data_IF_382444907853
#
_entry.id   IF_382444907853
#
_cell.length_a   1.000
_cell.length_b   1.000
_cell.length_c   1.000
_cell.angle_alpha   90.00
_cell.angle_beta   90.00
_cell.angle_gamma   90.00
#
_symmetry.space_group_name_H-M   'P 1'
#
loop_
_entity.id
_entity.type
_entity.pdbx_description
1 polymer ?
#
# COMPACT_ATOMS: atom_id res chain seq x y z
N UNK A 1 41.32 -10.30 88.75
CA UNK A 1 41.50 -11.18 87.72
C UNK A 1 41.14 -10.71 85.81
N UNK A 2 41.64 -9.80 85.09
CA UNK A 2 41.52 -9.27 83.64
C UNK A 2 41.91 -10.30 82.81
N UNK A 3 41.00 -10.75 82.20
CA UNK A 3 40.64 -11.14 80.90
C UNK A 3 40.78 -10.30 79.83
N UNK A 4 41.71 -10.77 79.11
CA UNK A 4 42.37 -9.76 77.55
C UNK A 4 41.83 -11.37 76.62
N UNK A 5 41.10 -10.51 76.19
CA UNK A 5 40.47 -11.20 74.96
C UNK A 5 40.96 -10.50 73.72
N UNK A 6 41.78 -11.27 72.75
CA UNK A 6 42.68 -10.79 71.82
C UNK A 6 41.13 -10.92 70.38
N UNK A 7 41.19 -9.37 70.38
CA UNK A 7 40.06 -9.20 69.15
C UNK A 7 41.39 -9.08 68.13
N UNK A 8 40.93 -9.89 66.69
CA UNK A 8 41.75 -9.93 65.63
C UNK A 8 41.00 -9.08 64.83
N UNK A 9 41.25 -8.20 64.66
CA UNK A 9 40.75 -7.17 63.84
C UNK A 9 40.89 -7.48 61.72
N UNK A 10 40.04 -8.17 61.49
CA UNK A 10 39.68 -8.58 59.73
C UNK A 10 39.78 -7.36 58.91
N UNK A 11 41.08 -7.54 58.01
CA UNK A 11 41.14 -6.49 57.36
C UNK A 11 39.63 -6.58 56.12
N UNK A 12 39.26 -5.56 55.56
CA UNK A 12 38.35 -5.13 54.72
C UNK A 12 39.11 -5.87 53.53
N UNK A 13 37.91 -6.30 52.39
CA UNK A 13 38.94 -7.01 51.29
C UNK A 13 38.78 -6.05 50.15
N UNK A 14 36.84 -6.15 49.80
CA UNK A 14 36.43 -5.32 48.78
C UNK A 14 35.08 -5.15 48.77
N UNK A 15 34.21 -3.96 48.79
CA UNK A 15 32.84 -3.80 47.76
C UNK A 15 32.22 -4.58 47.05
N UNK A 16 31.30 -5.50 47.31
CA UNK A 16 30.22 -6.12 46.58
C UNK A 16 29.48 -5.19 46.11
N UNK A 17 29.36 -4.12 44.75
CA UNK A 17 28.18 -3.61 44.71
C UNK A 17 26.99 -4.31 43.71
N UNK A 18 26.22 -3.78 43.95
CA UNK A 18 24.68 -4.15 43.07
C UNK A 18 23.69 -3.22 42.91
N UNK A 19 22.85 -3.27 42.05
CA UNK A 19 22.33 -2.35 41.09
C UNK A 19 20.36 -2.66 41.05
N UNK A 20 19.66 -2.27 41.84
CA UNK A 20 18.52 -3.18 41.44
C UNK A 20 18.12 -4.43 41.37
N UNK A 21 17.01 -5.17 41.24
CA UNK A 21 16.76 -6.85 41.63
C UNK A 21 16.12 -6.39 40.59
N UNK A 22 16.29 -7.12 39.54
CA UNK A 22 15.92 -6.89 37.73
C UNK A 22 16.57 -6.71 36.11
N UNK A 23 16.16 -7.17 35.37
CA UNK A 23 16.80 -6.71 34.07
C UNK A 23 17.22 -4.95 34.18
N UNK A 24 17.91 -4.89 33.38
CA UNK A 24 18.42 -3.19 33.23
C UNK A 24 18.46 -3.09 31.64
N UNK A 25 17.85 -2.08 31.34
CA UNK A 25 18.07 -1.97 29.94
C UNK A 25 18.48 -0.15 29.68
N UNK A 26 19.44 -0.31 28.18
CA UNK A 26 20.19 0.72 27.44
C UNK A 26 18.85 1.77 27.39
N UNK A 27 18.63 2.78 27.90
CA UNK A 27 17.96 3.83 27.72
C UNK A 27 17.26 4.42 29.34
N UNK A 28 17.14 3.12 30.10
CA UNK A 28 16.75 3.75 31.86
C UNK A 28 17.11 4.63 32.18
N UNK A 29 16.27 5.28 32.65
CA UNK A 29 17.13 6.09 34.10
C UNK A 29 17.79 5.89 34.95
N UNK A 30 18.59 6.29 35.34
CA UNK A 30 19.79 6.24 36.37
C UNK A 30 18.92 6.58 38.01
N UNK A 31 18.98 5.25 38.95
CA UNK A 31 18.32 5.35 39.88
C UNK A 31 19.04 5.39 41.19
N UNK A 32 19.99 6.54 42.06
CA UNK A 32 21.07 6.46 42.95
C UNK A 32 20.68 5.71 44.43
N UNK A 33 19.03 5.11 44.64
CA UNK A 33 18.43 5.02 45.30
C UNK A 33 18.63 3.03 44.97
N UNK A 34 18.82 2.98 44.00
CA UNK A 34 19.05 1.40 43.61
C UNK A 34 20.35 0.63 43.75
N UNK A 35 21.19 1.47 44.16
CA UNK A 35 22.81 0.98 44.60
C UNK A 35 22.80 0.57 46.31
N UNK A 36 23.58 -0.85 45.60
CA UNK A 36 23.24 -1.37 47.35
C UNK A 36 24.83 -1.46 46.97
N UNK A 37 25.16 -2.01 48.09
CA UNK A 37 26.90 -2.50 48.80
C UNK A 37 27.06 -3.18 50.12
N UNK A 38 28.15 -4.20 49.57
CA UNK A 38 28.28 -4.41 50.84
C UNK A 38 29.83 -4.87 50.73
N UNK A 39 30.10 -4.72 52.04
CA UNK A 39 31.95 -4.54 52.17
C UNK A 39 32.11 -6.45 52.46
N UNK A 40 33.12 -6.86 51.91
CA UNK A 40 33.66 -7.82 52.03
C UNK A 40 34.61 -7.92 52.62
N UNK A 41 35.15 -9.19 53.96
CA UNK A 41 36.23 -9.09 54.79
C UNK A 41 36.93 -10.06 54.18
N UNK A 42 38.26 -10.02 54.56
CA UNK A 42 38.99 -11.25 53.96
C UNK A 42 38.95 -12.85 54.61
N UNK A 43 37.74 -12.96 55.66
CA UNK A 43 37.11 -14.14 55.79
C UNK A 43 35.95 -14.45 55.06
N UNK A 44 35.50 -13.74 54.49
CA UNK A 44 34.58 -14.07 53.58
C UNK A 44 32.80 -13.53 54.05
N UNK A 45 33.33 -12.79 55.49
CA UNK A 45 32.49 -12.16 56.08
C UNK A 45 32.35 -10.80 55.51
N UNK A 46 30.41 -10.27 55.77
CA UNK A 46 30.01 -9.32 54.77
C UNK A 46 29.51 -8.77 55.49
N UNK A 47 29.30 -7.11 55.47
CA UNK A 47 28.89 -6.06 56.27
C UNK A 47 27.93 -5.39 54.90
N UNK A 48 26.74 -5.48 55.21
CA UNK A 48 25.67 -4.24 54.47
C UNK A 48 26.18 -2.62 55.17
N UNK A 49 26.62 -1.93 53.67
CA UNK A 49 26.43 -0.55 53.82
C UNK A 49 25.44 0.35 53.98
N UNK A 50 25.53 1.33 54.73
CA UNK A 50 24.07 2.13 54.97
C UNK A 50 24.72 3.16 53.60
N UNK A 51 23.64 3.67 53.02
CA UNK A 51 23.89 5.12 52.01
C UNK A 51 24.74 6.40 52.42
N UNK A 52 25.02 6.12 54.00
CA UNK A 52 25.93 7.56 54.59
C UNK A 52 27.36 6.74 54.60
N UNK A 53 27.47 5.40 54.07
CA UNK A 53 28.71 5.01 54.16
C UNK A 53 29.68 5.08 52.89
N UNK A 54 29.36 5.71 51.85
CA UNK A 54 29.27 6.15 50.62
C UNK A 54 29.06 7.48 49.90
N UNK A 55 29.83 7.41 49.09
CA UNK A 55 29.37 9.00 48.56
C UNK A 55 29.59 8.65 47.05
N UNK A 56 28.21 8.60 46.36
CA UNK A 56 28.11 8.73 44.57
C UNK A 56 29.19 10.10 44.25
N UNK A 57 30.07 9.83 43.46
CA UNK A 57 30.76 10.92 43.21
C UNK A 57 30.88 11.05 41.48
N UNK A 58 30.33 10.34 40.78
CA UNK A 58 29.81 10.28 39.54
C UNK A 58 28.84 9.32 38.88
N UNK A 59 27.52 9.97 38.40
CA UNK A 59 26.83 9.13 38.32
C UNK A 59 26.03 9.47 36.54
N UNK A 60 25.55 8.41 35.71
CA UNK A 60 25.29 8.92 34.65
C UNK A 60 23.49 9.16 34.58
N UNK A 61 22.93 9.91 33.88
CA UNK A 61 21.82 10.62 34.13
C UNK A 61 20.59 8.86 33.44
N UNK A 62 20.95 9.16 31.97
CA UNK A 62 20.23 8.00 31.49
C UNK A 62 21.49 6.49 31.71
N UNK A 63 21.17 5.41 31.60
CA UNK A 63 22.06 4.28 31.06
C UNK A 63 22.34 3.94 29.64
N UNK A 64 23.06 4.21 29.04
CA UNK A 64 23.66 3.70 27.95
C UNK A 64 25.14 2.92 27.79
N UNK A 65 25.60 2.22 26.53
CA UNK A 65 26.24 0.96 26.59
C UNK A 65 27.45 1.72 26.71
N UNK A 66 27.71 3.60 26.50
CA UNK A 66 28.96 3.93 26.66
C UNK A 66 29.17 4.61 28.23
N UNK A 67 27.45 4.61 28.63
CA UNK A 67 27.97 5.61 29.89
C UNK A 67 26.90 4.60 30.70
N UNK A 68 27.64 3.82 31.84
CA UNK A 68 26.87 2.69 32.79
C UNK A 68 27.54 2.64 34.06
N UNK A 69 29.24 3.46 33.94
CA UNK A 69 30.11 3.29 35.24
C UNK A 69 29.30 4.12 36.16
N UNK A 70 29.04 3.45 37.76
CA UNK A 70 29.14 4.91 38.57
C UNK A 70 30.12 4.73 39.56
N UNK A 71 30.92 6.06 39.87
CA UNK A 71 32.08 6.07 40.66
C UNK A 71 31.28 6.46 42.01
N UNK A 72 31.93 5.99 42.88
CA UNK A 72 31.85 6.20 44.59
C UNK A 72 33.00 6.07 45.45
N UNK A 73 33.18 6.97 46.32
CA UNK A 73 34.16 7.01 47.52
C UNK A 73 33.62 6.13 48.19
N UNK A 74 34.36 5.10 49.29
CA UNK A 74 34.48 4.92 49.70
C UNK A 74 34.99 4.80 51.32
N UNK A 75 34.85 3.84 52.02
CA UNK A 75 35.79 3.64 53.33
C UNK A 75 37.29 3.35 52.51
N UNK A 76 37.22 2.10 51.30
CA UNK A 76 38.54 1.77 50.82
C UNK A 76 39.13 2.43 49.63
N UNK A 77 38.09 3.57 49.51
CA UNK A 77 38.81 5.02 48.61
C UNK A 77 37.92 4.79 47.15
N UNK A 78 38.13 5.13 46.30
CA UNK A 78 37.24 5.72 45.45
C UNK A 78 37.07 4.18 44.12
N UNK A 79 36.26 4.25 43.83
CA UNK A 79 35.87 2.80 43.68
C UNK A 79 34.57 2.83 42.31
N UNK A 80 34.88 1.92 41.23
CA UNK A 80 33.49 2.20 40.07
C UNK A 80 33.19 0.99 40.24
N UNK A 81 31.63 0.95 39.88
CA UNK A 81 30.73 -0.04 39.65
C UNK A 81 30.44 0.13 37.84
N UNK A 82 30.28 -0.95 37.45
CA UNK A 82 29.56 -1.33 35.57
C UNK A 82 28.32 -1.71 36.57
N UNK A 83 27.42 -1.22 36.06
CA UNK A 83 26.02 -1.47 36.11
C UNK A 83 25.93 -2.57 34.40
N UNK A 84 25.01 -3.76 35.14
CA UNK A 84 24.95 -4.68 33.97
C UNK A 84 23.97 -4.21 33.55
N UNK A 85 23.68 -4.26 32.06
CA UNK A 85 23.27 -3.37 30.90
C UNK A 85 22.86 -4.49 30.21
N UNK A 86 21.38 -4.84 29.50
CA UNK A 86 21.03 -5.27 28.71
C UNK A 86 20.83 -4.28 27.16
N UNK A 87 21.89 -4.13 26.62
CA UNK A 87 22.27 -3.20 25.35
C UNK A 87 20.86 -3.45 24.54
N UNK A 88 21.34 -2.26 23.45
CA UNK A 88 20.42 -2.31 22.13
C UNK A 88 21.20 -3.30 21.12
N UNK A 89 20.60 -4.07 20.99
CA UNK A 89 20.93 -5.08 19.83
C UNK A 89 20.93 -4.75 18.21
N UNK A 90 19.55 -4.19 18.32
CA UNK A 90 18.51 -3.89 16.86
C UNK A 90 17.74 -2.86 17.44
N UNK A 91 17.53 -1.49 16.17
CA UNK A 91 16.18 -1.09 16.19
C UNK A 91 15.71 -1.20 14.98
N UNK A 92 14.62 -0.90 14.97
CA UNK A 92 13.40 -1.44 13.62
C UNK A 92 13.08 -0.45 13.50
N UNK A 93 12.42 0.04 12.37
CA UNK A 93 10.79 0.82 12.24
C UNK A 93 10.31 -0.23 11.00
N UNK A 94 9.25 0.23 10.95
CA UNK A 94 8.43 -0.35 10.19
C UNK A 94 7.23 0.45 9.85
N UNK A 95 6.08 0.34 8.66
CA UNK A 95 5.08 0.70 8.46
C UNK A 95 4.14 0.00 9.00
N UNK A 96 3.22 0.42 8.64
CA UNK A 96 1.65 -0.27 9.00
C UNK A 96 1.00 -0.29 8.13
N UNK A 97 1.20 0.41 6.65
CA UNK A 97 0.92 -0.12 5.48
C UNK A 97 1.41 -0.44 4.31
N UNK A 98 0.95 -0.80 3.31
CA UNK A 98 1.83 -1.24 1.69
C UNK A 98 2.32 0.19 1.69
N UNK A 99 3.38 0.57 1.50
CA UNK A 99 4.39 1.98 0.77
C UNK A 99 4.44 1.73 -0.60
N UNK A 100 4.87 3.07 -1.40
CA UNK A 100 4.86 3.24 -2.89
C UNK A 100 6.52 4.03 -2.35
N UNK A 101 6.70 4.48 -3.85
CA UNK A 101 7.91 5.46 -4.03
C UNK A 101 7.10 6.84 -3.57
N UNK A 102 7.68 7.85 -3.05
CA UNK A 102 7.25 9.08 -2.11
C UNK A 102 7.69 9.27 -1.29
N UNK A 103 7.44 10.53 -0.22
CA UNK A 103 7.98 10.84 0.97
C UNK A 103 6.46 10.84 1.59
N UNK A 104 6.93 10.26 2.80
CA UNK A 104 5.87 9.74 3.73
C UNK A 104 6.62 10.68 5.21
N UNK A 105 5.69 11.18 6.29
CA UNK A 105 6.03 11.96 7.22
C UNK A 105 6.10 10.88 8.51
N UNK A 106 7.69 11.13 9.10
CA UNK A 106 8.01 9.71 10.35
C UNK A 106 6.91 9.40 11.28
N UNK A 107 5.84 10.09 11.33
CA UNK A 107 4.71 9.47 12.10
C UNK A 107 3.87 8.19 11.21
N UNK A 108 4.11 7.42 10.37
CA UNK A 108 3.63 7.23 9.41
C UNK A 108 4.27 5.18 9.95
N UNK A 109 5.23 5.39 10.77
CA UNK A 109 6.46 4.69 11.02
C UNK A 109 6.22 4.58 12.50
N UNK A 110 6.32 2.76 12.78
CA UNK A 110 6.89 2.38 14.22
C UNK A 110 7.81 2.12 14.33
N UNK A 111 8.72 2.41 15.39
CA UNK A 111 10.42 2.34 15.99
C UNK A 111 10.24 1.38 17.17
N UNK A 112 11.01 0.36 17.27
CA UNK A 112 11.33 -0.59 18.06
C UNK A 112 12.60 -1.11 18.51
N UNK A 113 13.11 -0.90 19.83
CA UNK A 113 14.20 -1.68 20.05
C UNK A 113 14.35 -3.20 20.56
N UNK A 114 15.29 -3.74 20.28
CA UNK A 114 15.06 -5.37 20.45
C UNK A 114 16.96 -5.17 21.14
N UNK A 115 16.48 -5.54 22.57
CA UNK A 115 17.76 -5.80 23.71
C UNK A 115 18.52 -7.15 23.48
N UNK A 116 19.62 -7.11 24.00
CA UNK A 116 20.36 -8.21 24.07
C UNK A 116 20.03 -9.56 24.57
N UNK A 117 18.77 -9.58 25.81
CA UNK A 117 18.30 -10.68 26.14
C UNK A 117 16.99 -11.38 24.82
N UNK A 118 16.77 -10.35 24.18
CA UNK A 118 15.90 -10.35 23.48
C UNK A 118 14.36 -9.62 23.49
N UNK A 119 14.49 -9.20 24.32
CA UNK A 119 13.06 -7.80 24.83
C UNK A 119 13.37 -6.96 23.94
N UNK A 120 11.83 -6.36 23.98
CA UNK A 120 11.65 -5.53 23.10
C UNK A 120 10.89 -4.35 24.09
N UNK A 121 11.31 -2.74 23.18
CA UNK A 121 10.42 -1.99 23.64
C UNK A 121 10.09 -1.24 22.37
N UNK A 122 9.27 -0.69 22.37
CA UNK A 122 8.35 0.67 21.10
C UNK A 122 8.75 1.75 21.84
N UNK A 123 9.31 2.64 20.42
CA UNK A 123 9.80 4.00 20.91
C UNK A 123 8.75 5.09 20.52
N UNK A 124 8.38 6.12 21.25
CA UNK A 124 7.84 7.29 20.56
C UNK A 124 8.33 7.69 19.14
N UNK A 125 8.09 8.24 18.43
CA UNK A 125 8.67 9.10 17.22
C UNK A 125 9.00 10.11 17.64
N UNK A 126 9.07 10.65 19.08
CA UNK A 126 9.73 11.93 19.48
C UNK A 126 10.92 11.34 20.36
N UNK A 127 11.44 10.38 20.25
CA UNK A 127 12.17 9.08 21.12
C UNK A 127 13.46 9.39 20.55
N UNK A 128 13.13 9.10 18.93
CA UNK A 128 14.18 9.29 17.63
C UNK A 128 14.32 10.35 16.94
N UNK A 129 16.22 10.24 16.88
CA UNK A 129 16.59 11.22 15.43
C UNK A 129 16.40 11.33 14.22
N UNK A 130 15.03 11.38 13.25
CA UNK A 130 15.08 11.12 12.02
C UNK A 130 14.58 12.24 11.56
N UNK A 131 14.33 12.30 10.08
CA UNK A 131 13.88 13.76 9.14
C UNK A 131 12.59 13.19 9.18
N UNK A 132 11.83 15.26 9.37
CA UNK A 132 10.42 14.82 9.48
C UNK A 132 9.44 14.05 8.64
N UNK A 133 10.29 14.12 7.29
CA UNK A 133 10.05 13.49 5.91
C UNK A 133 10.82 12.79 4.93
N UNK A 134 10.60 10.87 4.90
CA UNK A 134 11.55 10.45 4.27
C UNK A 134 11.19 9.79 3.51
N UNK A 135 11.84 10.22 2.24
CA UNK A 135 12.06 9.79 1.05
C UNK A 135 11.97 8.60 0.80
N UNK A 136 10.98 8.07 -0.39
CA UNK A 136 11.35 6.16 -0.58
C UNK A 136 11.56 6.09 -2.07
N UNK A 137 12.32 5.39 -2.08
CA UNK A 137 12.24 5.13 -3.53
C UNK A 137 11.61 3.38 -3.80
N UNK A 138 11.37 3.27 -5.09
CA UNK A 138 11.10 1.82 -5.17
C UNK A 138 12.34 1.00 -5.15
N UNK A 139 11.61 -0.03 -4.36
CA UNK A 139 12.47 -1.27 -3.56
C UNK A 139 12.93 -0.79 -2.21
N UNK A 140 13.98 -1.45 -2.07
CA UNK A 140 14.64 -1.26 -0.69
C UNK A 140 15.39 0.39 -0.08
N UNK A 141 14.97 0.94 0.62
CA UNK A 141 15.59 1.72 1.30
C UNK A 141 15.82 1.52 2.39
N UNK A 142 17.40 2.13 2.51
CA UNK A 142 18.00 1.80 4.09
C UNK A 142 18.06 3.40 4.72
N UNK A 143 17.24 3.06 5.42
CA UNK A 143 16.95 4.29 6.78
C UNK A 143 17.61 4.43 7.73
N UNK A 144 18.23 5.89 8.16
CA UNK A 144 19.24 5.98 9.41
C UNK A 144 18.43 6.32 10.12
N UNK A 145 18.47 5.67 11.24
CA UNK A 145 17.30 6.61 12.62
C UNK A 145 18.53 6.33 13.59
N UNK A 146 18.48 7.40 14.32
CA UNK A 146 19.19 7.73 16.26
C UNK A 146 18.62 7.49 16.99
N UNK A 147 19.08 6.72 18.07
CA UNK A 147 18.86 6.64 19.38
C UNK A 147 19.26 6.71 20.05
N UNK A 148 19.54 7.17 21.17
CA UNK A 148 20.57 7.53 22.45
C UNK A 148 21.76 8.28 21.88
N UNK A 149 21.65 9.04 20.52
CA UNK A 149 23.37 9.54 20.26
C UNK A 149 23.66 8.27 19.50
N UNK A 150 23.23 6.78 19.20
CA UNK A 150 23.61 5.94 18.43
C UNK A 150 23.05 5.77 17.21
N UNK A 151 23.47 5.83 15.84
CA UNK A 151 22.45 5.66 14.65
C UNK A 151 22.27 4.16 14.37
N UNK A 152 21.17 3.87 13.92
CA UNK A 152 20.65 2.39 13.74
C UNK A 152 20.36 2.32 11.96
N UNK A 153 20.63 1.60 10.99
CA UNK A 153 20.39 1.08 9.64
C UNK A 153 19.21 0.17 9.57
N UNK A 154 17.77 0.85 9.34
CA UNK A 154 16.23 0.05 9.04
C UNK A 154 16.43 -0.09 7.36
N UNK A 155 15.71 -1.05 7.12
CA UNK A 155 15.33 -1.44 5.14
C UNK A 155 13.95 -1.26 5.21
N UNK A 156 13.55 0.02 4.91
CA UNK A 156 12.27 -0.21 4.29
C UNK A 156 11.47 -0.78 3.03
N UNK A 157 10.94 -1.34 2.68
CA UNK A 157 10.68 -1.91 1.11
C UNK A 157 9.73 -0.79 0.40
N UNK A 158 9.30 -0.46 -0.28
CA UNK A 158 8.41 1.04 -1.47
C UNK A 158 8.01 0.04 -2.32
N UNK A 159 7.30 -0.20 -3.00
CA UNK A 159 6.48 -0.46 -4.14
C UNK A 159 6.69 0.82 -5.40
N UNK A 160 7.13 0.50 -6.12
CA UNK A 160 6.77 1.52 -7.61
C UNK A 160 4.94 1.68 -7.83
N UNK A 161 4.68 3.17 -8.11
CA UNK A 161 3.55 3.57 -8.10
C UNK A 161 3.07 3.04 -9.65
N UNK A 162 1.85 1.98 -9.40
CA UNK A 162 0.99 1.76 -10.68
C UNK A 162 0.44 2.82 -11.24
N UNK A 163 -0.25 2.88 -12.32
CA UNK A 163 -0.93 3.92 -13.46
C UNK A 163 -2.36 4.16 -12.61
N UNK A 164 -2.88 3.08 -11.60
CA UNK A 164 -4.08 3.07 -11.15
C UNK A 164 -3.66 3.75 -9.36
N UNK A 165 -2.92 3.79 -9.14
CA UNK A 165 -1.88 4.12 -7.75
C UNK A 165 -1.80 5.25 -8.11
N UNK A 166 -1.04 6.12 -9.02
CA UNK A 166 -1.17 7.32 -9.46
C UNK A 166 -2.23 8.22 -9.66
N UNK A 167 -3.54 7.03 -10.43
CA UNK A 167 -4.71 7.70 -10.94
C UNK A 167 -6.04 8.13 -9.75
N UNK A 168 -5.63 7.07 -8.50
CA UNK A 168 -6.16 7.69 -7.01
C UNK A 168 -5.76 8.73 -6.63
N UNK A 169 -4.56 8.76 -6.49
CA UNK A 169 -4.07 10.27 -6.07
C UNK A 169 -4.43 10.68 -6.86
N UNK A 170 -4.41 11.63 -8.45
CA UNK A 170 -4.69 12.17 -8.96
C UNK A 170 -5.85 12.87 -9.29
N UNK A 171 -7.16 11.51 -8.96
CA UNK A 171 -8.35 11.76 -8.91
C UNK A 171 -8.82 11.87 -7.52
N UNK A 172 -8.47 12.44 -6.56
CA UNK A 172 -8.95 11.61 -5.39
C UNK A 172 -10.42 13.07 -5.19
N UNK A 173 -10.35 14.22 -5.70
CA UNK A 173 -11.80 14.24 -5.70
C UNK A 173 -12.92 13.76 -6.44
N UNK A 174 -12.25 13.46 -7.76
CA UNK A 174 -12.94 12.69 -8.49
C UNK A 174 -13.73 11.11 -7.51
N UNK A 175 -13.04 10.99 -7.00
CA UNK A 175 -13.16 9.75 -5.86
C UNK A 175 -14.11 10.12 -4.64
N UNK A 176 -13.89 11.04 -4.24
CA UNK A 176 -13.92 11.55 -3.01
C UNK A 176 -15.95 11.93 -3.14
N UNK A 177 -16.13 12.46 -4.30
CA UNK A 177 -17.68 13.02 -5.30
C UNK A 177 -18.20 11.65 -6.04
N UNK A 178 -17.61 10.18 -6.13
CA UNK A 178 -18.04 9.39 -6.53
C UNK A 178 -19.36 8.63 -5.94
N UNK A 179 -20.24 8.05 -7.09
CA UNK A 179 -21.37 7.52 -6.12
C UNK A 179 -20.93 6.06 -6.08
N UNK A 180 -19.84 5.61 -6.36
CA UNK A 180 -19.26 4.49 -6.71
C UNK A 180 -17.60 4.04 -7.14
N UNK A 181 -16.97 3.35 -6.20
CA UNK A 181 -15.43 3.28 -7.26
C UNK A 181 -14.94 1.76 -6.73
N UNK A 182 -13.91 1.50 -7.08
CA UNK A 182 -12.99 0.64 -6.86
C UNK A 182 -11.28 0.63 -7.18
N UNK A 183 -10.64 1.13 -5.80
CA UNK A 183 -9.23 1.88 -6.56
C UNK A 183 -7.99 0.16 -6.01
N UNK A 184 -7.23 -0.57 -6.57
CA UNK A 184 -6.84 -1.50 -6.35
C UNK A 184 -5.08 -0.73 -6.78
N UNK A 185 -3.84 -1.84 -6.35
CA UNK A 185 -2.53 -1.31 -7.28
C UNK A 185 -2.84 -1.74 -8.93
N UNK A 186 -4.16 -2.16 -9.54
CA UNK A 186 -4.24 -2.45 -10.73
C UNK A 186 -5.05 -1.81 -11.53
N UNK A 187 -5.88 -1.40 -10.55
CA UNK A 187 -7.44 -0.59 -11.26
C UNK A 187 -7.25 0.45 -10.77
N UNK A 188 -7.87 1.84 -11.24
CA UNK A 188 -8.60 3.10 -10.53
C UNK A 188 -9.99 2.79 -11.46
N UNK A 189 -11.22 2.79 -10.52
CA UNK A 189 -12.80 3.16 -11.27
C UNK A 189 -13.38 4.47 -10.32
N UNK A 190 -14.02 5.29 -10.99
CA UNK A 190 -14.58 5.85 -10.42
C UNK A 190 -15.99 6.50 -11.01
N UNK A 191 -17.52 6.45 -10.65
CA UNK A 191 -18.72 6.37 -10.94
C UNK A 191 -19.09 7.99 -10.29
N UNK A 192 -19.49 8.07 -11.10
CA UNK A 192 -20.13 9.65 -10.98
C UNK A 192 -21.79 9.94 -11.44
N UNK A 193 -22.10 10.13 -10.66
CA UNK A 193 -23.63 10.54 -11.37
C UNK A 193 -23.41 11.93 -11.59
N UNK A 194 -24.17 12.42 -12.83
CA UNK A 194 -24.22 13.76 -13.65
C UNK A 194 -25.87 14.37 -13.63
N UNK A 195 -25.95 15.15 -13.99
CA UNK A 195 -27.32 15.80 -14.16
C UNK A 195 -27.18 16.62 -15.54
N UNK A 196 -28.29 16.95 -16.51
CA UNK A 196 -28.61 17.60 -17.60
C UNK A 196 -30.15 18.18 -17.49
N UNK A 197 -30.53 18.60 -18.28
CA UNK A 197 -31.53 18.91 -18.82
C UNK A 197 -32.71 17.82 -19.22
N UNK A 198 -31.86 17.04 -19.93
CA UNK A 198 -32.59 15.74 -20.88
C UNK A 198 -32.45 14.44 -19.46
N UNK A 199 -32.21 14.49 -18.27
CA UNK A 199 -32.03 13.68 -17.29
C UNK A 199 -30.63 13.45 -17.16
N UNK A 200 -30.45 12.12 -16.26
CA UNK A 200 -29.25 11.82 -15.49
C UNK A 200 -28.12 10.92 -16.59
N UNK A 201 -27.01 10.75 -15.82
CA UNK A 201 -25.89 9.91 -16.39
C UNK A 201 -25.22 9.54 -15.55
N UNK A 202 -24.73 8.39 -15.65
CA UNK A 202 -23.32 7.83 -14.92
C UNK A 202 -22.06 7.95 -15.49
N UNK A 203 -21.17 8.56 -15.01
CA UNK A 203 -19.91 8.92 -16.19
C UNK A 203 -18.87 7.97 -14.60
N UNK A 204 -18.37 6.97 -15.99
CA UNK A 204 -17.24 5.86 -14.79
C UNK A 204 -16.15 6.21 -15.79
N UNK A 205 -14.86 6.52 -15.19
CA UNK A 205 -13.69 6.54 -15.37
C UNK A 205 -13.00 5.47 -14.93
N UNK A 206 -12.39 4.85 -15.97
CA UNK A 206 -11.27 3.74 -15.76
C UNK A 206 -9.91 4.04 -16.09
N UNK A 207 -9.13 3.46 -15.46
CA UNK A 207 -7.24 3.63 -15.91
C UNK A 207 -7.01 1.97 -15.27
N UNK A 208 -6.47 1.66 -15.63
CA UNK A 208 -5.83 -0.26 -15.59
C UNK A 208 -4.36 -0.20 -15.99
N UNK A 209 -4.08 -1.31 -15.56
CA UNK A 209 -2.16 -1.17 -15.50
C UNK A 209 -1.75 -1.63 -16.69
N UNK A 210 -2.41 -2.78 -17.18
CA UNK A 210 -2.55 -3.41 -18.24
C UNK A 210 -3.38 -4.12 -18.81
N UNK A 211 -3.57 -3.20 -20.06
CA UNK A 211 -5.09 -2.98 -20.81
C UNK A 211 -5.15 -4.39 -21.77
N UNK A 212 -3.88 -4.93 -21.83
CA UNK A 212 -3.70 -6.25 -22.69
C UNK A 212 -4.79 -7.31 -21.92
N UNK A 213 -4.55 -7.31 -20.74
CA UNK A 213 -5.24 -8.60 -19.99
C UNK A 213 -6.23 -7.79 -19.32
N UNK A 214 -6.38 -7.28 -18.90
CA UNK A 214 -7.98 -6.29 -17.77
C UNK A 214 -8.91 -6.15 -18.48
N UNK A 215 -8.64 -5.49 -20.31
CA UNK A 215 -9.59 -4.96 -21.23
C UNK A 215 -10.38 -6.30 -22.05
N UNK A 216 -11.40 -6.48 -21.95
CA UNK A 216 -12.14 -7.67 -22.46
C UNK A 216 -13.18 -7.65 -23.18
N UNK A 217 -13.86 -7.62 -24.34
CA UNK A 217 -14.31 -8.34 -24.81
C UNK A 217 -15.31 -9.75 -24.16
N UNK A 218 -16.47 -9.76 -23.75
CA UNK A 218 -17.57 -11.01 -23.02
C UNK A 218 -18.04 -11.48 -24.11
N UNK A 219 -18.75 -12.74 -23.86
CA UNK A 219 -19.72 -13.73 -24.32
C UNK A 219 -20.80 -14.05 -22.93
N UNK A 220 -22.00 -13.55 -23.18
CA UNK A 220 -22.88 -13.63 -22.55
C UNK A 220 -22.94 -15.86 -21.91
N UNK A 221 -22.94 -15.94 -21.12
CA UNK A 221 -22.22 -17.44 -20.58
C UNK A 221 -21.03 -17.84 -20.98
N UNK A 222 -20.10 -17.12 -21.30
CA UNK A 222 -19.10 -18.14 -22.01
C UNK A 222 -19.20 -18.70 -23.40
N UNK A 223 -20.75 -18.20 -24.02
CA UNK A 223 -20.98 -19.53 -25.17
C UNK A 223 -21.28 -18.17 -26.57
N UNK A 224 -21.17 -18.63 -27.35
CA UNK A 224 -21.66 -18.39 -28.53
C UNK A 224 -22.75 -18.27 -29.37
N UNK A 225 -23.54 -17.55 -29.51
CA UNK A 225 -25.31 -17.77 -29.48
C UNK A 225 -26.10 -18.32 -28.11
N UNK A 226 -25.46 -18.05 -27.07
CA UNK A 226 -25.89 -18.66 -25.92
C UNK A 226 -27.45 -17.69 -26.00
N UNK A 227 -27.99 -17.94 -24.55
CA UNK A 227 -29.04 -16.79 -23.95
C UNK A 227 -28.17 -15.87 -23.72
N UNK A 228 -29.51 -14.55 -23.46
CA UNK A 228 -28.82 -13.51 -22.81
C UNK A 228 -28.52 -13.39 -21.37
N UNK A 229 -27.55 -12.35 -21.11
CA UNK A 229 -27.12 -12.13 -19.75
C UNK A 229 -26.78 -11.10 -19.14
N UNK A 230 -27.29 -10.63 -18.21
CA UNK A 230 -27.41 -9.31 -17.02
C UNK A 230 -25.87 -8.64 -17.50
N UNK A 231 -25.38 -7.41 -17.56
CA UNK A 231 -23.88 -7.33 -17.37
C UNK A 231 -23.64 -7.41 -15.61
N UNK A 232 -24.76 -7.01 -14.65
CA UNK A 232 -24.38 -7.34 -13.46
C UNK A 232 -24.05 -9.09 -13.27
N UNK A 233 -24.59 -9.69 -13.42
CA UNK A 233 -24.67 -11.17 -13.85
C UNK A 233 -23.13 -11.74 -13.73
N UNK A 234 -23.05 -10.94 -15.28
CA UNK A 234 -21.88 -11.57 -16.24
C UNK A 234 -20.17 -10.47 -14.75
N UNK A 235 -20.32 -9.73 -14.67
CA UNK A 235 -19.50 -9.37 -13.39
C UNK A 235 -19.14 -9.84 -12.57
N UNK A 236 -20.89 -10.52 -11.39
CA UNK A 236 -20.17 -11.52 -10.40
C UNK A 236 -19.61 -12.52 -10.84
N UNK A 237 -20.01 -13.76 -11.97
CA UNK A 237 -19.05 -14.85 -12.17
C UNK A 237 -17.63 -14.62 -12.75
N UNK A 238 -17.49 -13.73 -13.76
CA UNK A 238 -16.03 -13.12 -13.79
C UNK A 238 -15.04 -12.57 -13.18
N UNK A 239 -15.51 -11.86 -11.96
CA UNK A 239 -15.27 -11.07 -11.31
C UNK A 239 -14.28 -9.79 -11.77
N UNK A 240 -15.32 -8.96 -12.82
CA UNK A 240 -14.96 -7.89 -13.46
C UNK A 240 -15.75 -6.68 -12.72
N UNK A 241 -14.85 -5.55 -12.45
CA UNK A 241 -15.09 -4.48 -11.64
C UNK A 241 -15.59 -3.87 -12.61
N UNK A 242 -15.59 -3.29 -13.25
CA UNK A 242 -16.62 -3.19 -14.33
C UNK A 242 -17.21 -3.47 -15.81
N UNK A 243 -18.44 -3.53 -15.90
CA UNK A 243 -19.18 -4.26 -17.04
C UNK A 243 -20.60 -3.58 -18.21
N UNK A 244 -19.84 -2.89 -19.31
CA UNK A 244 -21.29 -2.79 -19.94
C UNK A 244 -21.93 -4.06 -21.03
N UNK A 245 -23.04 -3.44 -21.67
CA UNK A 245 -23.34 -4.14 -22.71
C UNK A 245 -22.64 -3.84 -24.11
N UNK A 246 -22.28 -5.01 -24.60
CA UNK A 246 -22.06 -4.85 -26.09
C UNK A 246 -22.86 -5.10 -27.13
N UNK A 247 -22.45 -5.13 -28.54
CA UNK A 247 -23.01 -6.11 -29.81
C UNK A 247 -24.49 -5.90 -30.03
N UNK A 248 -24.59 -4.98 -31.10
CA UNK A 248 -26.32 -4.92 -31.61
C UNK A 248 -26.40 -6.60 -32.15
N UNK A 249 -27.57 -6.99 -31.87
CA UNK A 249 -27.91 -8.42 -32.40
C UNK A 249 -29.06 -8.25 -32.96
N UNK A 250 -29.52 -9.13 -34.10
CA UNK A 250 -30.61 -9.74 -34.49
C UNK A 250 -30.54 -10.76 -34.24
N UNK A 251 -32.15 -11.47 -33.96
CA UNK A 251 -32.41 -13.08 -34.12
C UNK A 251 -32.50 -13.24 -35.73
N UNK A 252 -31.64 -14.93 -35.51
CA UNK A 252 -31.81 -15.50 -36.84
C UNK A 252 -32.48 -16.85 -36.21
N UNK A 253 -33.43 -17.24 -36.85
CA UNK A 253 -34.04 -18.82 -36.25
C UNK A 253 -34.07 -18.98 -34.53
N UNK A 254 -34.51 -18.00 -34.47
CA UNK A 254 -34.52 -17.72 -32.99
C UNK A 254 -33.29 -17.97 -32.02
N UNK A 255 -31.79 -17.54 -32.86
CA UNK A 255 -30.68 -17.12 -32.02
C UNK A 255 -30.20 -15.71 -32.03
N UNK A 256 -29.69 -15.12 -31.09
CA UNK A 256 -29.28 -13.86 -31.08
C UNK A 256 -27.92 -14.24 -31.78
N UNK A 257 -28.10 -13.13 -33.54
CA UNK A 257 -26.51 -12.95 -34.13
C UNK A 257 -26.34 -11.82 -34.08
N UNK A 258 -24.79 -11.36 -34.26
CA UNK A 258 -23.89 -9.94 -34.74
C UNK A 258 -24.22 -9.80 -35.72
N UNK A 259 -24.27 -8.99 -36.72
CA UNK A 259 -23.99 -8.18 -37.52
C UNK A 259 -21.85 -8.15 -37.67
N UNK A 260 -21.86 -8.58 -38.94
CA UNK A 260 -20.56 -8.22 -39.19
C UNK A 260 -19.76 -9.47 -39.19
N UNK A 261 -18.63 -9.18 -38.72
CA UNK A 261 -17.65 -10.34 -37.93
C UNK A 261 -17.18 -10.44 -36.80
N UNK A 262 -16.61 -11.40 -35.96
CA UNK A 262 -16.80 -11.78 -34.73
C UNK A 262 -15.46 -12.38 -33.67
N UNK A 263 -14.39 -11.00 -33.00
CA UNK A 263 -13.75 -12.13 -33.02
C UNK A 263 -13.74 -12.09 -31.64
N UNK A 264 -13.14 -13.19 -30.45
CA UNK A 264 -13.05 -13.35 -29.15
C UNK A 264 -11.51 -13.98 -28.55
N UNK A 265 -11.57 -13.11 -27.92
CA UNK A 265 -10.04 -14.17 -27.42
C UNK A 265 -8.80 -14.62 -28.20
N UNK A 266 -8.81 -13.47 -29.42
CA UNK A 266 -7.49 -14.15 -30.76
C UNK A 266 -8.52 -15.39 -31.07
N UNK A 267 -10.01 -15.50 -31.14
CA UNK A 267 -10.33 -16.53 -32.57
C UNK A 267 -11.60 -16.01 -32.95
N UNK A 268 -11.33 -16.01 -34.27
CA UNK A 268 -12.91 -16.10 -35.07
C UNK A 268 -14.04 -16.94 -34.82
N UNK A 269 -14.82 -16.50 -34.32
CA UNK A 269 -16.16 -17.11 -33.51
C UNK A 269 -17.32 -16.99 -34.84
N UNK A 270 -17.53 -15.72 -35.57
CA UNK A 270 -18.44 -15.22 -36.68
C UNK A 270 -17.01 -14.83 -37.83
N UNK A 271 -16.90 -15.71 -38.89
CA UNK A 271 -15.96 -15.40 -40.50
C UNK A 271 -16.72 -14.07 -40.77
N UNK A 272 -16.17 -13.48 -41.58
CA UNK A 272 -17.00 -12.27 -42.82
C UNK A 272 -16.15 -11.05 -43.19
N UNK A 273 -16.88 -10.05 -43.05
CA UNK A 273 -16.13 -8.19 -43.64
C UNK A 273 -16.57 -7.43 -41.94
N UNK A 274 -16.49 -6.65 -41.94
CA UNK A 274 -16.59 -5.28 -41.15
C UNK A 274 -17.46 -4.85 -41.92
N UNK A 275 -18.89 -4.23 -41.23
CA UNK A 275 -19.54 -3.16 -41.91
C UNK A 275 -19.47 -1.95 -41.46
N UNK A 276 -17.81 -1.67 -41.12
CA UNK A 276 -17.56 0.07 -40.16
C UNK A 276 -18.48 0.53 -38.77
N UNK A 277 -19.35 -0.48 -38.02
CA UNK A 277 -19.83 -0.42 -37.26
C UNK A 277 -19.54 -1.53 -35.88
N UNK A 278 -17.86 -1.65 -36.30
CA UNK A 278 -17.03 -2.70 -35.17
C UNK A 278 -16.43 -1.88 -34.55
N UNK A 279 -15.88 -2.10 -33.21
CA UNK A 279 -15.30 -1.82 -32.03
C UNK A 279 -14.34 -2.94 -32.07
N UNK A 280 -13.19 -2.96 -32.69
CA UNK A 280 -11.89 -3.69 -32.18
C UNK A 280 -11.19 -3.59 -30.93
N UNK A 281 -10.44 -4.25 -30.23
CA UNK A 281 -9.82 -4.09 -29.36
C UNK A 281 -8.27 -4.61 -29.58
N UNK A 282 -7.51 -4.15 -29.67
CA UNK A 282 -6.29 -5.19 -30.17
C UNK A 282 -5.14 -5.77 -28.90
N UNK A 283 -4.48 -6.20 -28.88
CA UNK A 283 -3.16 -6.79 -28.10
C UNK A 283 -2.89 -5.98 -27.04
N UNK A 284 -2.98 -4.04 -27.16
CA UNK A 284 -2.76 -3.42 -26.44
C UNK A 284 -3.32 -2.65 -25.34
N UNK A 285 -4.61 -2.89 -26.04
CA UNK A 285 -5.63 -2.39 -25.26
C UNK A 285 -6.66 -1.10 -25.89
N UNK A 286 -5.97 -0.79 -27.42
CA UNK A 286 -6.54 0.65 -28.06
C UNK A 286 -7.77 -0.25 -28.64
N UNK A 287 -8.45 0.48 -28.46
CA UNK A 287 -10.25 0.60 -28.96
C UNK A 287 -10.22 1.33 -30.72
N UNK A 288 -10.56 1.06 -31.21
CA UNK A 288 -11.11 2.03 -32.99
C UNK A 288 -11.95 1.47 -33.16
N UNK A 289 -12.83 1.70 -34.61
CA UNK A 289 -13.78 1.12 -35.74
C UNK A 289 -12.84 1.26 -36.67
N UNK A 290 -12.88 -0.07 -37.57
CA UNK A 290 -12.32 -0.58 -38.64
C UNK A 290 -13.45 0.36 -40.00
N UNK A 291 -12.55 0.42 -40.32
CA UNK A 291 -13.40 0.84 -42.26
C UNK A 291 -13.65 -0.72 -42.46
N UNK A 292 -15.36 -0.20 -43.21
CA UNK A 292 -16.07 -1.53 -43.96
C UNK A 292 -15.27 -2.55 -44.66
N UNK A 293 -15.37 -3.33 -45.00
CA UNK A 293 -15.20 -4.34 -45.62
C UNK A 293 -13.81 -5.40 -45.01
N UNK A 294 -12.99 -5.13 -44.14
CA UNK A 294 -11.52 -5.76 -44.07
C UNK A 294 -12.35 -7.28 -42.96
N UNK A 295 -11.37 -8.31 -43.58
CA UNK A 295 -11.67 -9.58 -42.74
C UNK A 295 -11.76 -9.36 -41.57
N UNK A 296 -11.89 -10.36 -40.94
CA UNK A 296 -11.29 -10.88 -39.24
C UNK A 296 -10.74 -11.68 -39.09
N UNK A 297 -10.00 -12.15 -40.45
CA UNK A 297 -8.52 -12.73 -40.50
C UNK A 297 -7.58 -11.96 -40.69
N UNK A 298 -7.90 -10.77 -41.58
CA UNK A 298 -6.95 -9.61 -41.85
C UNK A 298 -6.79 -8.49 -40.26
N UNK A 299 -8.18 -8.12 -39.37
CA UNK A 299 -7.79 -7.98 -38.40
C UNK A 299 -7.16 -8.79 -37.17
N UNK A 300 -7.52 -10.19 -37.12
CA UNK A 300 -6.37 -11.23 -36.56
C UNK A 300 -5.06 -10.79 -36.38
N UNK A 301 -4.48 -10.77 -37.97
CA UNK A 301 -3.69 -10.48 -38.16
C UNK A 301 -2.89 -9.26 -38.03
N UNK A 302 -3.67 -8.13 -38.05
CA UNK A 302 -3.21 -7.19 -37.31
C UNK A 302 -2.71 -6.66 -35.99
N UNK A 303 -3.26 -7.91 -34.53
CA UNK A 303 -3.43 -8.04 -33.47
C UNK A 303 -5.02 -7.58 -32.81
N UNK A 304 -5.87 -7.49 -33.48
CA UNK A 304 -7.56 -7.68 -33.16
C UNK A 304 -7.65 -8.83 -32.02
N UNK A 305 -7.84 -8.74 -30.86
CA UNK A 305 -8.04 -10.07 -30.07
C UNK A 305 -9.91 -9.64 -29.66
N UNK A 306 -10.29 -9.14 -30.11
CA UNK A 306 -11.70 -8.92 -29.92
C UNK A 306 -12.73 -7.58 -31.07
N UNK A 307 -14.01 -8.11 -30.98
CA UNK A 307 -14.30 -7.34 -31.77
C UNK A 307 -16.25 -7.82 -31.15
N UNK A 308 -16.60 -6.64 -31.48
CA UNK A 308 -17.81 -6.54 -31.06
C UNK A 308 -18.99 -5.50 -31.88
N UNK A 309 -20.02 -5.10 -32.02
CA UNK A 309 -20.79 -4.46 -32.92
C UNK A 309 -21.11 -3.41 -31.95
N UNK A 310 -21.46 -2.49 -32.58
CA UNK A 310 -22.43 -1.26 -31.67
C UNK A 310 -23.63 -1.06 -32.72
N UNK A 311 -25.09 -0.44 -32.02
CA UNK A 311 -26.26 0.32 -32.81
C UNK A 311 -25.68 0.88 -33.83
N UNK A 312 -24.93 1.95 -33.21
CA UNK A 312 -24.54 3.54 -34.19
C UNK A 312 -23.49 4.41 -33.09
N UNK A 313 -23.41 5.23 -33.53
CA UNK A 313 -22.36 5.97 -34.59
C UNK A 313 -21.15 6.26 -33.75
N UNK A 314 -20.23 6.71 -34.01
CA UNK A 314 -18.70 7.11 -33.83
C UNK A 314 -19.10 8.59 -33.24
N UNK A 315 -19.11 8.68 -31.88
CA UNK A 315 -19.73 10.52 -31.45
C UNK A 315 -18.15 10.99 -31.19
N UNK A 316 -17.36 10.35 -31.09
CA UNK A 316 -15.45 11.76 -30.91
C UNK A 316 -14.86 10.47 -31.87
N UNK A 317 -14.07 11.10 -32.64
CA UNK A 317 -12.68 10.80 -33.22
C UNK A 317 -11.81 11.66 -33.30
N UNK A 318 -10.60 10.87 -33.01
CA UNK A 318 -9.21 12.00 -32.52
C UNK A 318 -9.70 13.31 -31.77
N UNK A 319 -10.18 13.01 -30.76
CA UNK A 319 -10.97 14.02 -29.88
C UNK A 319 -11.69 14.81 -30.50
N UNK A 320 -12.30 14.59 -31.68
CA UNK A 320 -12.91 15.89 -32.33
C UNK A 320 -14.24 14.55 -32.40
N UNK A 321 -15.33 15.84 -32.19
CA UNK A 321 -17.02 15.67 -32.32
C UNK A 321 -16.92 14.98 -33.59
N UNK A 322 -17.67 14.12 -33.85
CA UNK A 322 -18.51 14.04 -35.40
C UNK A 322 -19.79 14.48 -35.42
N UNK A 323 -19.46 14.68 -36.96
CA UNK A 323 -20.88 15.77 -37.36
C UNK A 323 -22.43 14.38 -37.50
N UNK A 324 -23.12 14.40 -36.26
CA UNK A 324 -24.42 13.74 -36.59
C UNK A 324 -25.29 13.86 -37.06
N UNK A 325 -25.54 14.94 -37.96
CA UNK A 325 -26.36 15.93 -38.91
C UNK A 325 -26.70 14.99 -39.76
N UNK A 326 -26.36 13.73 -40.29
CA UNK A 326 -26.60 12.62 -41.53
C UNK A 326 -26.98 11.49 -40.67
N UNK A 327 -27.09 11.51 -38.97
CA UNK A 327 -27.00 10.38 -38.60
C UNK A 327 -28.63 10.46 -37.94
N UNK A 328 -29.93 10.27 -38.48
CA UNK A 328 -31.05 10.99 -37.73
C UNK A 328 -31.31 9.75 -37.06
N UNK A 329 -31.51 8.31 -36.94
CA UNK A 329 -31.94 7.26 -36.18
C UNK A 329 -31.57 7.39 -34.83
N UNK A 330 -30.36 8.72 -34.45
CA UNK A 330 -30.22 8.43 -32.79
C UNK A 330 -31.38 9.27 -31.82
N UNK A 331 -31.45 10.38 -32.22
CA UNK A 331 -32.29 11.63 -31.87
C UNK A 331 -33.62 11.34 -31.68
N UNK A 332 -34.55 10.36 -32.19
CA UNK A 332 -35.92 9.95 -31.98
C UNK A 332 -36.73 8.76 -31.12
N UNK A 333 -35.40 8.32 -30.21
CA UNK A 333 -36.23 7.25 -29.52
C UNK A 333 -35.03 7.13 -27.91
N UNK A 334 -36.24 7.30 -27.49
CA UNK A 334 -35.76 7.35 -25.72
C UNK A 334 -35.21 5.58 -25.56
N UNK A 335 -34.48 5.69 -25.54
CA UNK A 335 -33.65 4.59 -25.21
C UNK A 335 -32.68 5.23 -24.26
N UNK A 336 -32.41 3.89 -23.29
CA UNK A 336 -31.08 3.41 -22.20
C UNK A 336 -29.89 3.73 -23.01
N UNK A 337 -29.03 4.19 -22.95
CA UNK A 337 -27.71 4.25 -23.75
C UNK A 337 -26.50 3.78 -22.68
N UNK A 338 -25.72 3.30 -23.62
CA UNK A 338 -24.46 3.30 -23.22
C UNK A 338 -23.25 3.57 -24.29
N UNK A 339 -22.46 3.96 -23.74
CA UNK A 339 -21.26 4.50 -24.58
C UNK A 339 -19.45 4.18 -24.09
N UNK A 340 -18.66 3.94 -25.29
CA UNK A 340 -17.42 3.49 -24.64
C UNK A 340 -16.52 4.63 -24.68
N UNK A 341 -15.67 5.24 -24.58
CA UNK A 341 -14.32 6.00 -25.21
C UNK A 341 -13.54 5.20 -24.48
N UNK A 342 -11.95 5.91 -24.99
CA UNK A 342 -10.53 5.94 -24.50
C UNK A 342 -9.79 7.21 -25.07
N UNK A 343 -9.56 7.59 -23.96
CA UNK A 343 -8.15 8.48 -24.03
C UNK A 343 -7.33 7.87 -24.65
N UNK A 344 -6.20 6.92 -24.11
CA UNK A 344 -5.57 6.36 -24.63
C UNK A 344 -5.53 4.79 -23.87
N UNK A 345 -4.86 3.91 -24.63
CA UNK A 345 -4.81 2.65 -23.92
C UNK A 345 -4.62 2.37 -22.34
N UNK A 346 -5.32 1.90 -21.42
CA UNK A 346 -5.11 1.76 -20.23
C UNK A 346 -5.79 2.79 -19.53
N UNK A 347 -6.34 3.99 -20.33
CA UNK A 347 -7.59 4.81 -19.53
C UNK A 347 -8.50 5.08 -20.61
N UNK A 348 -9.81 4.68 -19.94
CA UNK A 348 -11.14 4.61 -20.25
C UNK A 348 -12.12 5.15 -19.88
N UNK A 349 -13.03 5.39 -20.73
CA UNK A 349 -14.54 6.28 -20.12
C UNK A 349 -15.95 5.21 -20.51
N UNK A 350 -16.92 4.88 -19.39
CA UNK A 350 -18.11 4.61 -19.89
C UNK A 350 -19.33 5.17 -19.43
N UNK A 351 -20.25 5.67 -20.16
CA UNK A 351 -21.70 6.62 -20.08
C UNK A 351 -22.51 5.68 -20.20
N UNK A 352 -23.22 5.74 -18.86
CA UNK A 352 -24.87 4.97 -19.08
C UNK A 352 -25.47 5.87 -19.06
N UNK A 353 -26.59 6.18 -19.52
CA UNK A 353 -27.86 7.35 -19.74
C UNK A 353 -29.23 6.31 -19.70
N UNK A 354 -29.72 7.01 -18.58
CA UNK A 354 -31.49 6.38 -18.30
C UNK A 354 -31.84 7.68 -19.74
N UNK A 355 -33.39 7.10 -20.07
CA UNK A 355 -34.26 7.81 -20.20
C UNK A 355 -34.79 8.86 -19.21
N UNK A 356 -35.28 10.12 -19.68
CA UNK A 356 -35.66 11.00 -18.67
C UNK A 356 -37.51 10.55 -19.00
N UNK A 357 -38.02 10.35 -18.42
CA UNK A 357 -39.37 10.49 -17.80
C UNK A 357 -39.74 11.70 -18.01
N UNK A 358 -40.41 12.33 -19.00
CA UNK A 358 -41.15 13.57 -18.76
C UNK A 358 -42.50 13.53 -18.93
#
# INVERSE_FOLDING_TARGET
>A
MSVSIPVKAIKADHIAWSYADGPIYEGDSFHPENISAELIYADNTKKELAASDFELTKTPEILTADDHTVTAKTILGEEQYEIPLNTISKLTMESKELLYEGDYPKSDFSYEVTYSDDEKKELSVDDVEIPDTIPLAAGNNDISVTYLGKEYTSTITAKQKTAAVVAAETYKTELDNSVSNVTTDSIFVSVQQKYTESGEYFLTHIIVNDPSSQVKGGLSNDSWGGYREYPTTYAGRTGAAVTTNGSYFSYDSGQPVCAGCFIKGGKILKDGVTNGKEICLDNTGKFYTPSAGISASTLLASGVKDIWGTADPLLIQDGQKVDLANQQKINNTYYNRTAIGMVQPGEYYMITAGTAQY
#
